data_IF_374127317146
#
_entry.id   IF_374127317146
#
_cell.length_a   1.000
_cell.length_b   1.000
_cell.length_c   1.000
_cell.angle_alpha   90.00
_cell.angle_beta   90.00
_cell.angle_gamma   90.00
#
_symmetry.space_group_name_H-M   'P 1'
#
loop_
_entity.id
_entity.type
_entity.pdbx_description
1 polymer ?
#
# COMPACT_ATOMS: atom_id res chain seq x y z
N UNK A 1 3.86 32.84 -12.70
CA UNK A 1 5.02 32.73 -13.36
C UNK A 1 4.69 31.75 -14.08
N UNK A 2 5.09 31.50 -15.66
CA UNK A 2 4.74 30.34 -16.22
C UNK A 2 5.47 29.08 -16.58
N UNK A 3 5.38 27.76 -16.15
CA UNK A 3 6.55 26.92 -16.34
C UNK A 3 5.77 25.50 -17.35
N UNK A 4 6.32 25.22 -18.32
CA UNK A 4 6.06 24.26 -18.62
C UNK A 4 6.92 22.81 -18.67
N UNK A 5 6.46 21.85 -18.18
CA UNK A 5 7.62 20.65 -18.09
C UNK A 5 6.73 19.53 -18.87
N UNK A 6 7.23 18.30 -19.16
CA UNK A 6 6.63 16.84 -19.58
C UNK A 6 5.38 16.48 -18.86
N UNK A 7 5.95 16.24 -17.84
CA UNK A 7 4.92 15.60 -16.47
C UNK A 7 4.53 16.59 -15.11
N UNK A 8 3.49 16.62 -14.89
CA UNK A 8 3.36 17.33 -13.42
C UNK A 8 2.66 15.77 -12.55
N UNK A 9 3.53 16.10 -11.19
CA UNK A 9 3.29 14.64 -10.06
C UNK A 9 2.72 15.88 -9.25
N UNK A 10 1.49 15.54 -8.78
CA UNK A 10 0.46 16.31 -8.18
C UNK A 10 0.38 15.06 -6.94
N UNK A 11 0.92 15.33 -5.24
CA UNK A 11 1.21 14.58 -4.18
C UNK A 11 2.63 14.35 -3.98
N UNK A 12 3.20 14.96 -2.63
CA UNK A 12 4.06 14.67 -2.21
C UNK A 12 4.23 13.15 -0.70
N UNK A 13 3.09 12.83 -1.30
CA UNK A 13 3.06 11.14 -0.87
C UNK A 13 4.06 10.11 -1.30
N UNK A 14 4.53 9.03 -0.64
CA UNK A 14 5.52 7.63 -0.99
C UNK A 14 4.98 7.86 -2.64
N UNK A 15 3.82 7.58 -2.68
CA UNK A 15 3.25 7.37 -4.35
C UNK A 15 3.83 8.14 -5.07
N UNK A 16 3.62 9.56 -4.92
CA UNK A 16 4.12 10.50 -5.80
C UNK A 16 5.16 10.79 -6.11
N UNK A 17 6.10 10.81 -4.74
CA UNK A 17 7.67 10.58 -4.80
C UNK A 17 8.51 9.66 -5.74
N UNK A 18 7.60 8.18 -5.54
CA UNK A 18 7.95 7.09 -6.29
C UNK A 18 8.01 7.63 -7.95
N UNK A 19 6.58 8.11 -7.90
CA UNK A 19 6.14 8.56 -9.36
C UNK A 19 7.31 9.56 -10.00
N UNK A 20 7.43 10.19 -9.32
CA UNK A 20 8.11 11.66 -9.78
C UNK A 20 9.82 10.95 -9.99
N UNK A 21 10.16 9.96 -9.52
CA UNK A 21 11.31 9.29 -9.21
C UNK A 21 11.75 8.98 -10.52
N UNK A 22 10.45 8.02 -10.67
CA UNK A 22 10.68 7.25 -11.63
C UNK A 22 10.22 7.41 -13.25
N UNK A 23 9.38 8.40 -13.00
CA UNK A 23 9.40 9.24 -14.42
C UNK A 23 10.37 10.38 -14.85
N UNK A 24 11.00 10.84 -13.76
CA UNK A 24 12.36 11.64 -13.78
C UNK A 24 13.65 10.72 -14.26
N UNK A 25 13.94 9.34 -14.03
CA UNK A 25 15.05 8.36 -13.97
C UNK A 25 14.44 8.14 -15.62
N UNK A 26 13.24 7.81 -16.30
CA UNK A 26 13.26 7.79 -17.40
C UNK A 26 12.94 8.45 -18.55
N UNK A 27 13.54 10.16 -17.96
CA UNK A 27 14.02 11.02 -18.78
C UNK A 27 12.96 11.98 -18.96
N UNK A 28 12.05 12.23 -18.35
CA UNK A 28 10.98 13.18 -18.50
C UNK A 28 11.60 14.50 -17.50
N UNK A 29 11.13 15.72 -18.20
CA UNK A 29 10.78 16.62 -16.99
C UNK A 29 9.83 16.45 -16.36
N UNK A 30 10.01 16.94 -14.68
CA UNK A 30 9.17 16.70 -13.77
C UNK A 30 9.04 18.23 -12.90
N UNK A 31 7.86 18.34 -13.41
CA UNK A 31 7.18 19.70 -11.67
C UNK A 31 6.41 18.50 -10.71
N UNK A 32 7.17 18.50 -9.57
CA UNK A 32 6.60 17.96 -8.23
C UNK A 32 5.69 18.87 -7.70
N UNK A 33 4.49 18.77 -6.72
CA UNK A 33 3.69 19.69 -6.73
C UNK A 33 2.70 19.47 -5.64
N UNK A 34 2.61 19.98 -4.48
CA UNK A 34 2.38 19.19 -3.25
C UNK A 34 2.66 19.67 -1.89
N UNK A 35 1.78 19.45 -0.97
CA UNK A 35 2.26 20.45 0.33
C UNK A 35 3.54 19.86 0.61
N UNK A 36 4.66 20.64 1.41
CA UNK A 36 5.82 20.28 1.47
C UNK A 36 5.85 19.69 2.65
N UNK A 37 6.73 18.37 2.15
CA UNK A 37 6.98 16.80 2.68
C UNK A 37 7.35 17.36 3.77
N UNK A 38 6.30 17.36 4.64
CA UNK A 38 6.48 17.69 6.55
C UNK A 38 7.86 16.81 6.48
N UNK A 39 8.77 17.31 7.34
CA UNK A 39 10.30 16.85 8.52
C UNK A 39 8.92 16.46 9.71
N UNK A 40 7.66 16.79 9.69
CA UNK A 40 6.72 16.25 10.78
C UNK A 40 7.14 14.47 10.85
N UNK A 41 8.00 13.73 10.66
CA UNK A 41 7.96 12.91 10.69
C UNK A 41 8.26 12.18 12.08
N UNK A 42 7.96 13.39 13.20
CA UNK A 42 8.35 13.03 14.26
C UNK A 42 7.39 12.31 15.05
N UNK A 43 6.23 12.49 14.59
CA UNK A 43 4.57 11.42 15.52
C UNK A 43 4.32 10.75 14.56
N UNK A 44 4.60 10.10 13.20
CA UNK A 44 4.22 9.48 12.32
C UNK A 44 5.10 8.08 12.46
N UNK A 45 4.36 7.38 13.70
CA UNK A 45 4.66 5.44 13.52
C UNK A 45 4.16 4.56 13.30
N UNK A 46 3.51 5.05 12.11
CA UNK A 46 2.92 3.94 10.91
C UNK A 46 4.79 3.42 10.52
N UNK A 47 3.87 1.86 9.54
CA UNK A 47 4.88 1.59 9.11
C UNK A 47 4.76 0.96 7.84
N UNK A 48 5.09 0.55 6.64
CA UNK A 48 4.57 0.08 5.55
C UNK A 48 5.24 -1.18 5.16
N UNK A 49 4.35 -2.32 5.03
CA UNK A 49 5.16 -3.72 4.22
C UNK A 49 5.24 -3.37 3.12
N UNK A 50 6.12 -3.51 2.34
CA UNK A 50 6.60 -3.46 1.16
C UNK A 50 6.80 -5.04 0.20
N UNK A 51 6.26 -5.27 -0.67
CA UNK A 51 6.39 -6.70 -0.74
C UNK A 51 7.40 -6.42 -2.29
N UNK A 52 7.91 -8.02 -2.35
CA UNK A 52 9.73 -7.86 -3.09
C UNK A 52 9.22 -7.21 -4.17
N UNK A 53 8.14 -7.36 -5.04
CA UNK A 53 7.89 -6.70 -6.53
C UNK A 53 7.72 -5.08 -6.53
N UNK A 54 7.53 -4.38 -5.33
CA UNK A 54 7.55 -3.28 -4.90
C UNK A 54 9.73 -2.76 -4.46
N UNK A 55 9.77 -3.61 -3.58
CA UNK A 55 11.56 -3.90 -3.23
C UNK A 55 12.58 -3.72 -4.47
N UNK A 56 12.13 -4.39 -5.28
CA UNK A 56 12.70 -4.87 -6.72
C UNK A 56 12.60 -3.18 -7.85
N UNK A 57 11.27 -2.70 -7.74
CA UNK A 57 10.99 -1.54 -8.18
C UNK A 57 12.31 -0.04 -7.78
N UNK A 58 12.36 -0.39 -6.30
CA UNK A 58 12.78 0.34 -5.61
C UNK A 58 14.01 0.54 -5.79
N UNK A 59 14.86 -0.73 -5.93
CA UNK A 59 15.97 -0.97 -6.19
C UNK A 59 16.35 -0.58 -7.92
N UNK A 60 15.86 -0.52 -8.68
CA UNK A 60 15.70 -0.34 -9.86
C UNK A 60 15.78 1.12 -9.87
N UNK A 61 15.38 2.11 -9.27
CA UNK A 61 15.74 3.51 -9.07
C UNK A 61 16.98 3.80 -8.02
N UNK A 62 17.60 3.24 -7.53
CA UNK A 62 18.53 2.88 -6.39
C UNK A 62 18.36 3.25 -5.25
N UNK A 63 16.85 3.06 -4.61
CA UNK A 63 16.86 3.81 -3.06
C UNK A 63 16.84 2.53 -1.90
N UNK A 64 17.17 1.02 -2.58
CA UNK A 64 16.72 -0.14 -1.80
C UNK A 64 17.70 -0.08 -0.76
N UNK A 65 19.03 0.12 -1.02
CA UNK A 65 20.64 0.21 0.02
C UNK A 65 20.24 1.55 0.93
N UNK A 66 19.22 2.49 1.07
CA UNK A 66 18.99 3.28 1.71
C UNK A 66 18.21 3.35 2.81
N UNK A 67 16.76 2.15 2.37
CA UNK A 67 15.81 1.91 2.99
C UNK A 67 16.09 0.32 3.99
N UNK A 68 17.38 -0.36 3.49
CA UNK A 68 17.60 -1.40 4.10
C UNK A 68 17.74 -1.22 5.74
N UNK A 69 18.47 -0.30 6.30
CA UNK A 69 19.32 -0.16 7.28
C UNK A 69 17.85 -0.10 8.43
N UNK A 70 17.16 0.21 8.62
CA UNK A 70 15.55 0.76 9.08
C UNK A 70 14.58 -0.09 8.82
N UNK A 71 14.64 -1.09 8.26
CA UNK A 71 13.26 -2.05 7.27
C UNK A 71 13.50 -3.38 8.38
N UNK A 72 13.04 -4.01 8.29
CA UNK A 72 12.80 -5.61 9.15
C UNK A 72 12.25 -6.28 7.81
N UNK A 73 12.79 -7.96 7.53
CA UNK A 73 12.53 -8.48 6.33
C UNK A 73 11.29 -9.43 7.27
N UNK A 74 10.58 -9.42 5.89
CA UNK A 74 9.53 -10.44 6.09
C UNK A 74 9.63 -12.17 5.52
N UNK A 75 10.27 -12.78 6.34
CA UNK A 75 10.68 -14.08 5.60
C UNK A 75 9.67 -15.09 5.99
N UNK A 76 8.58 -14.66 7.08
CA UNK A 76 7.81 -15.70 6.84
C UNK A 76 6.23 -14.80 7.36
N UNK A 77 5.43 -15.68 7.04
CA UNK A 77 3.70 -15.04 7.07
C UNK A 77 3.15 -16.19 8.23
N UNK A 78 2.25 -15.61 9.14
CA UNK A 78 1.59 -17.22 9.82
C UNK A 78 0.14 -16.30 9.65
N UNK A 79 -0.97 -17.01 9.63
CA UNK A 79 -2.47 -17.28 9.88
C UNK A 79 -3.09 -17.77 10.89
N UNK A 80 -3.52 -17.62 11.51
CA UNK A 80 -4.06 -18.15 12.91
C UNK A 80 -5.72 -17.61 13.27
N UNK A 81 -6.42 -18.63 13.32
CA UNK A 81 -8.14 -18.53 13.64
C UNK A 81 -7.81 -18.40 15.05
N UNK A 82 -8.33 -16.87 15.45
CA UNK A 82 -8.60 -16.57 17.00
C UNK A 82 -9.55 -15.80 17.21
N UNK A 83 -10.92 -17.12 16.80
CA UNK A 83 -12.17 -16.49 16.79
C UNK A 83 -12.50 -17.53 17.58
N UNK A 84 -13.22 -17.30 18.57
CA UNK A 84 -14.17 -18.14 19.46
C UNK A 84 -15.01 -18.81 19.23
N UNK A 85 -15.39 -19.29 17.43
CA UNK A 85 -15.89 -20.26 17.05
C UNK A 85 -15.88 -21.18 17.20
N UNK A 86 -17.05 -22.62 16.67
CA UNK A 86 -16.86 -24.11 16.96
C UNK A 86 -15.65 -24.48 15.96
N UNK A 87 -16.24 -24.23 14.43
CA UNK A 87 -15.04 -24.81 13.32
C UNK A 87 -14.20 -23.27 13.72
N UNK A 88 -12.84 -23.95 13.59
CA UNK A 88 -11.74 -22.79 13.82
C UNK A 88 -10.80 -23.47 12.62
N UNK A 89 -10.12 -22.37 11.72
CA UNK A 89 -9.47 -23.17 10.77
C UNK A 89 -7.96 -23.56 11.29
N UNK A 90 -7.09 -24.52 10.72
CA UNK A 90 -5.77 -24.59 11.00
C UNK A 90 -4.85 -23.15 11.11
N UNK A 91 -3.60 -23.26 11.66
CA UNK A 91 -2.88 -22.28 11.40
C UNK A 91 -1.99 -22.44 10.42
N UNK A 92 -1.66 -21.70 9.62
CA UNK A 92 -1.23 -21.90 8.29
C UNK A 92 0.49 -21.20 8.00
N UNK A 93 1.24 -21.22 7.90
CA UNK A 93 2.74 -20.47 7.76
C UNK A 93 3.07 -20.20 6.77
N UNK A 94 3.46 -19.26 5.69
CA UNK A 94 3.57 -19.48 4.31
C UNK A 94 5.25 -18.74 4.55
N UNK A 95 6.03 -19.58 3.69
CA UNK A 95 7.91 -19.57 4.28
C UNK A 95 8.12 -18.73 3.09
N UNK A 96 8.82 -17.47 2.60
CA UNK A 96 9.37 -16.87 1.61
C UNK A 96 10.18 -18.34 0.97
N UNK A 97 11.08 -18.84 1.63
CA UNK A 97 11.81 -20.14 1.38
C UNK A 97 11.12 -21.56 0.32
N UNK A 98 9.78 -21.75 0.47
CA UNK A 98 9.10 -22.24 -0.20
C UNK A 98 8.52 -22.34 -1.77
N UNK A 99 9.16 -20.63 -1.87
CA UNK A 99 8.76 -20.29 -3.16
C UNK A 99 10.60 -20.14 -3.69
N UNK A 100 11.15 -20.41 -3.27
CA UNK A 100 12.80 -19.89 -3.46
C UNK A 100 13.05 -18.66 -3.11
N UNK A 101 12.45 -17.82 -2.00
CA UNK A 101 12.36 -16.33 -2.20
C UNK A 101 13.11 -16.65 -0.88
N UNK A 102 13.68 -14.91 -0.39
CA UNK A 102 14.77 -15.27 0.78
C UNK A 102 13.72 -14.25 1.85
N UNK A 103 12.51 -13.56 1.08
CA UNK A 103 12.02 -12.88 1.72
C UNK A 103 10.57 -12.50 1.34
N UNK A 104 9.34 -12.05 1.61
CA UNK A 104 8.30 -11.65 0.99
C UNK A 104 8.41 -10.25 0.69
N UNK A 105 8.96 -9.70 1.36
CA UNK A 105 8.93 -8.14 1.27
C UNK A 105 9.53 -7.23 2.86
N UNK A 106 10.09 -5.92 3.12
CA UNK A 106 10.27 -5.66 4.20
C UNK A 106 9.02 -4.58 4.58
N UNK A 107 9.16 -4.59 6.45
CA UNK A 107 8.64 -3.86 7.12
C UNK A 107 9.31 -2.21 7.13
N UNK A 108 8.87 -1.23 6.82
CA UNK A 108 9.72 0.12 6.98
C UNK A 108 8.83 1.08 7.82
N UNK A 109 9.55 1.87 8.85
CA UNK A 109 8.62 2.76 9.07
C UNK A 109 8.59 4.38 8.11
N UNK A 110 7.42 4.74 8.12
CA UNK A 110 7.03 5.66 6.77
C UNK A 110 8.08 6.83 7.36
N UNK A 111 8.18 7.55 8.42
CA UNK A 111 9.37 8.08 8.93
C UNK A 111 10.84 8.18 7.80
N UNK A 112 11.18 6.70 7.61
CA UNK A 112 12.70 6.47 7.09
C UNK A 112 12.40 6.40 5.53
N UNK A 113 11.21 5.79 5.11
CA UNK A 113 10.94 5.43 3.78
C UNK A 113 10.92 7.05 3.08
N UNK A 114 9.96 7.96 3.58
CA UNK A 114 10.04 9.29 3.12
C UNK A 114 11.21 9.83 3.23
N UNK A 115 11.98 10.05 4.46
CA UNK A 115 13.31 10.80 4.17
C UNK A 115 14.03 10.25 3.05
N UNK A 116 13.87 8.91 2.90
CA UNK A 116 15.11 8.40 1.86
C UNK A 116 13.85 9.07 0.24
N UNK A 117 13.67 9.01 0.49
CA UNK A 117 12.73 9.30 -0.89
C UNK A 117 12.95 11.08 -1.47
N UNK A 118 12.79 11.40 -0.18
CA UNK A 118 12.93 13.39 -0.75
C UNK A 118 14.43 13.34 -0.63
N UNK A 119 15.13 12.46 0.09
CA UNK A 119 16.59 12.76 -0.04
C UNK A 119 16.97 12.80 -1.80
N UNK A 120 16.45 11.84 -2.34
CA UNK A 120 16.35 11.43 -3.71
C UNK A 120 15.60 12.29 -4.94
N UNK A 121 14.69 13.02 -3.77
CA UNK A 121 13.77 14.14 -4.86
C UNK A 121 14.78 15.35 -4.98
N UNK A 122 15.38 15.77 -4.08
CA UNK A 122 16.27 17.02 -3.97
C UNK A 122 17.47 16.29 -4.45
N UNK A 123 18.20 15.43 -4.58
CA UNK A 123 19.39 14.85 -5.78
C UNK A 123 19.13 14.72 -7.42
N UNK A 124 17.34 14.83 -7.51
CA UNK A 124 17.05 14.80 -8.77
C UNK A 124 17.13 15.99 -9.61
N UNK A 125 17.95 16.30 -10.85
CA UNK A 125 17.73 17.40 -11.53
C UNK A 125 17.02 17.40 -12.66
N UNK A 126 16.28 16.55 -12.43
CA UNK A 126 14.97 16.63 -13.94
C UNK A 126 13.58 17.17 -12.87
N UNK A 127 13.60 16.92 -11.42
CA UNK A 127 12.47 17.18 -10.47
C UNK A 127 12.95 18.83 -10.07
N UNK A 128 11.70 19.10 -10.05
CA UNK A 128 11.31 20.44 -10.04
C UNK A 128 10.57 20.64 -8.61
N UNK A 129 10.60 20.60 -7.89
CA UNK A 129 9.47 21.14 -6.61
C UNK A 129 8.89 22.41 -6.21
N UNK A 130 7.49 22.12 -6.11
CA UNK A 130 6.88 23.58 -5.81
C UNK A 130 6.33 22.62 -4.94
N UNK A 131 6.09 23.86 -3.30
CA UNK A 131 5.25 22.95 -1.75
C UNK A 131 4.26 24.03 -2.15
N UNK A 132 3.80 23.60 -3.06
CA UNK A 132 1.85 24.15 -3.15
C UNK A 132 1.04 23.44 -3.63
N UNK A 133 -0.23 23.69 -3.03
CA UNK A 133 -1.43 22.69 -3.50
C UNK A 133 -2.41 23.60 -4.86
N UNK A 134 -2.44 22.20 -6.22
CA UNK A 134 -2.90 22.83 -7.45
C UNK A 134 -4.43 23.36 -6.83
N UNK A 135 -4.91 24.52 -7.21
CA UNK A 135 -6.39 25.23 -7.07
C UNK A 135 -6.79 25.17 -7.98
N UNK A 136 -6.57 24.91 -9.22
CA UNK A 136 -7.20 24.79 -10.07
C UNK A 136 -6.82 23.76 -11.55
N UNK A 137 -7.18 22.79 -12.24
CA UNK A 137 -7.21 21.96 -12.99
C UNK A 137 -7.54 22.26 -14.56
N UNK A 138 -7.22 22.28 -15.33
CA UNK A 138 -7.25 22.40 -16.48
C UNK A 138 -7.22 21.58 -17.66
N UNK A 139 -7.72 20.29 -17.92
CA UNK A 139 -7.39 19.46 -19.14
C UNK A 139 -7.86 20.49 -20.32
N UNK A 140 -6.52 20.12 -21.32
CA UNK A 140 -7.15 20.42 -22.90
C UNK A 140 -6.47 19.19 -23.40
N UNK A 141 -7.18 19.60 -24.76
CA UNK A 141 -6.54 18.06 -25.66
C UNK A 141 -5.18 18.09 -26.29
N UNK A 142 -4.21 18.86 -25.77
CA UNK A 142 -2.27 18.69 -26.22
C UNK A 142 -2.10 18.68 -25.05
N UNK A 143 -2.65 19.24 -23.96
CA UNK A 143 -1.73 19.69 -22.40
C UNK A 143 -2.62 19.71 -21.11
N UNK A 144 -2.48 19.88 -20.00
CA UNK A 144 -2.99 20.01 -19.00
C UNK A 144 -2.18 21.08 -18.31
N UNK A 145 -3.23 22.37 -17.65
CA UNK A 145 -2.68 23.31 -17.19
C UNK A 145 -3.39 23.18 -15.30
N UNK A 146 -2.59 23.21 -14.57
CA UNK A 146 -2.50 23.06 -13.37
C UNK A 146 -2.35 24.79 -12.32
N UNK A 147 -3.27 25.81 -12.14
CA UNK A 147 -3.05 26.76 -10.96
C UNK A 147 -2.48 26.56 -10.04
N UNK A 148 -1.47 27.03 -9.10
CA UNK A 148 -1.36 26.56 -7.63
C UNK A 148 -1.95 27.94 -7.28
N UNK A 149 -1.79 27.43 -5.84
CA UNK A 149 -2.22 28.76 -4.20
C UNK A 149 -1.37 29.74 -4.39
N UNK A 150 -0.25 29.48 -4.98
CA UNK A 150 1.26 30.22 -4.64
C UNK A 150 1.36 31.25 -6.09
N UNK A 151 0.44 30.81 -7.13
CA UNK A 151 0.06 32.02 -7.83
C UNK A 151 1.27 31.24 -9.52
N UNK A 152 1.67 30.28 -9.27
CA UNK A 152 2.35 29.93 -10.66
C UNK A 152 1.25 29.03 -11.18
N UNK A 153 1.45 28.78 -12.84
CA UNK A 153 0.80 28.19 -14.03
C UNK A 153 2.00 27.15 -14.20
N UNK A 154 1.24 26.05 -14.31
CA UNK A 154 2.38 24.69 -14.68
C UNK A 154 1.32 24.33 -15.70
N UNK A 155 2.30 24.11 -16.85
CA UNK A 155 1.59 23.04 -18.23
C UNK A 155 2.30 22.00 -18.64
N UNK A 156 1.92 20.72 -18.58
CA UNK A 156 2.33 19.76 -18.83
C UNK A 156 1.46 19.16 -20.09
N UNK A 157 2.25 17.85 -20.70
CA UNK A 157 1.52 16.82 -21.58
C UNK A 157 0.67 15.96 -20.63
N UNK A 158 0.88 15.32 -19.68
CA UNK A 158 0.29 14.51 -18.80
C UNK A 158 0.39 15.08 -17.24
N UNK A 159 -0.23 14.75 -16.52
CA UNK A 159 -0.35 15.07 -14.83
C UNK A 159 -1.12 13.53 -14.48
N UNK A 160 0.07 13.25 -13.34
CA UNK A 160 0.00 12.33 -13.01
C UNK A 160 -0.62 12.39 -11.28
N UNK A 161 -1.49 12.57 -10.85
CA UNK A 161 -2.60 12.40 -10.09
C UNK A 161 -2.25 11.55 -8.94
N UNK A 162 -1.00 11.79 -7.53
CA UNK A 162 -1.36 11.35 -6.76
C UNK A 162 -1.90 11.82 -5.16
N UNK A 163 -2.39 13.02 -5.58
CA UNK A 163 -2.68 14.14 -4.88
C UNK A 163 -3.83 13.22 -3.53
N UNK A 164 -4.21 12.05 -3.29
CA UNK A 164 -4.83 11.46 -2.30
C UNK A 164 -6.19 11.35 -2.41
N UNK A 165 -6.70 10.70 -1.32
CA UNK A 165 -8.44 10.14 -1.67
C UNK A 165 -9.67 11.43 -2.30
N UNK A 166 -9.34 12.98 -1.75
CA UNK A 166 -10.20 13.53 -2.48
C UNK A 166 -9.57 14.19 -3.68
N UNK A 167 -8.72 14.17 -4.69
CA UNK A 167 -7.97 13.78 -5.92
C UNK A 167 -8.62 14.95 -6.49
N UNK A 168 -8.38 16.60 -6.57
CA UNK A 168 -8.74 17.20 -7.39
C UNK A 168 -8.69 17.09 -8.98
N UNK A 169 -7.03 16.49 -9.19
CA UNK A 169 -7.18 16.12 -10.73
C UNK A 169 -8.23 15.10 -11.16
N UNK A 170 -8.24 13.95 -10.30
CA UNK A 170 -9.20 13.27 -10.57
C UNK A 170 -10.62 13.79 -11.20
N UNK A 171 -10.93 14.69 -10.32
CA UNK A 171 -12.33 15.39 -10.47
C UNK A 171 -12.27 16.30 -11.54
N UNK A 172 -11.34 16.89 -11.98
CA UNK A 172 -11.19 17.93 -13.31
C UNK A 172 -11.33 17.06 -14.26
N UNK A 173 -10.33 15.83 -14.12
CA UNK A 173 -10.65 14.67 -15.39
C UNK A 173 -11.90 14.28 -15.79
N UNK A 174 -13.30 14.32 -15.02
CA UNK A 174 -14.75 13.84 -14.79
C UNK A 174 -14.57 12.57 -14.14
N UNK A 175 -13.54 11.54 -14.04
CA UNK A 175 -13.35 10.52 -13.49
C UNK A 175 -14.41 10.18 -12.06
N UNK A 176 -15.34 9.71 -12.55
CA UNK A 176 -16.24 9.01 -11.15
C UNK A 176 -15.46 8.34 -10.22
N UNK A 177 -15.80 7.98 -9.08
CA UNK A 177 -15.63 6.96 -7.74
C UNK A 177 -16.45 6.35 -7.22
N UNK A 178 -16.32 5.38 -7.42
CA UNK A 178 -17.37 4.71 -5.88
C UNK A 178 -16.66 4.34 -5.07
N UNK A 179 -17.25 4.99 -3.75
CA UNK A 179 -16.70 5.26 -1.96
C UNK A 179 -17.47 4.32 -1.77
N UNK A 180 -17.30 3.13 -0.53
CA UNK A 180 -17.98 2.09 0.45
C UNK A 180 -16.75 2.68 1.69
N UNK A 181 -17.71 2.54 2.80
CA UNK A 181 -17.02 2.39 4.39
C UNK A 181 -17.56 0.95 4.62
N UNK A 182 -16.28 0.59 5.52
CA UNK A 182 -16.12 -0.97 5.96
C UNK A 182 -17.20 -1.10 7.63
N UNK A 183 -17.62 -0.15 8.26
CA UNK A 183 -18.03 0.12 8.98
C UNK A 183 -17.04 -0.22 10.53
N UNK A 184 -16.02 -0.15 9.91
CA UNK A 184 -14.68 -0.75 10.55
C UNK A 184 -13.54 0.29 10.58
N UNK A 185 -12.52 0.44 12.00
CA UNK A 185 -11.37 1.03 11.90
C UNK A 185 -10.25 0.64 12.46
N UNK A 186 -9.40 0.65 11.87
CA UNK A 186 -7.73 -0.27 12.21
C UNK A 186 -7.48 1.00 13.39
N UNK A 187 -6.88 0.30 14.47
CA UNK A 187 -6.03 1.32 15.94
C UNK A 187 -4.95 0.61 15.06
N UNK A 188 -3.94 1.62 15.30
CA UNK A 188 -2.21 1.42 14.32
C UNK A 188 -1.49 1.69 15.66
N UNK A 189 -0.48 0.85 16.39
CA UNK A 189 0.59 1.40 16.81
C UNK A 189 1.98 0.76 16.51
N UNK A 190 2.89 0.88 17.44
CA UNK A 190 3.92 0.43 18.08
C UNK A 190 4.21 -0.67 19.01
N UNK A 191 4.95 -1.70 18.80
CA UNK A 191 5.16 -2.19 20.73
C UNK A 191 6.62 -2.98 20.77
N UNK A 192 7.39 -2.97 21.53
CA UNK A 192 8.31 -3.67 22.33
C UNK A 192 8.45 -5.26 22.75
N UNK A 193 8.71 -5.90 22.43
CA UNK A 193 8.61 -7.51 23.20
C UNK A 193 9.62 -7.92 23.66
N UNK A 194 9.72 -9.16 24.23
CA UNK A 194 11.28 -9.37 25.11
C UNK A 194 11.76 -10.92 24.24
N UNK A 195 10.43 -11.42 23.50
CA UNK A 195 10.65 -12.54 22.66
C UNK A 195 11.32 -12.43 21.02
N UNK A 196 11.94 -12.67 20.14
CA UNK A 196 12.39 -12.19 18.66
C UNK A 196 10.80 -12.73 18.09
N UNK A 197 10.08 -12.01 16.97
CA UNK A 197 9.17 -12.54 16.01
C UNK A 197 9.82 -13.46 15.27
N UNK A 198 11.46 -13.64 15.12
CA UNK A 198 11.98 -14.46 14.10
C UNK A 198 11.30 -13.85 12.33
N UNK A 199 11.21 -12.78 11.82
CA UNK A 199 11.19 -12.06 10.91
C UNK A 199 10.02 -12.55 10.71
N UNK A 200 8.63 -12.74 11.48
CA UNK A 200 7.60 -13.59 11.02
C UNK A 200 6.25 -12.72 10.88
N UNK A 201 5.64 -12.56 10.39
CA UNK A 201 4.08 -11.48 10.26
C UNK A 201 3.04 -12.56 11.11
N UNK A 202 2.43 -12.01 11.77
CA UNK A 202 1.70 -13.04 12.24
C UNK A 202 0.07 -12.63 12.65
N UNK A 203 -1.05 -13.10 11.47
CA UNK A 203 -2.14 -12.24 11.82
C UNK A 203 -3.25 -13.27 12.07
N UNK A 204 -3.70 -12.92 13.20
CA UNK A 204 -5.18 -13.40 13.70
C UNK A 204 -6.20 -12.81 13.26
N UNK A 205 -7.20 -13.71 12.61
CA UNK A 205 -8.39 -13.51 12.74
C UNK A 205 -9.41 -14.03 13.48
N UNK A 206 -9.69 -12.39 13.98
CA UNK A 206 -10.90 -12.25 14.95
C UNK A 206 -12.31 -12.12 14.36
N UNK A 207 -13.47 -12.17 14.99
CA UNK A 207 -14.29 -12.13 15.04
C UNK A 207 -14.88 -10.46 14.41
N UNK A 208 -14.02 -9.66 14.75
CA UNK A 208 -14.19 -8.42 14.89
C UNK A 208 -13.22 -7.52 13.46
N UNK A 209 -12.86 -8.84 13.30
CA UNK A 209 -11.59 -8.24 12.10
C UNK A 209 -10.16 -9.19 12.16
N UNK A 210 -9.35 -8.47 11.67
CA UNK A 210 -7.92 -9.10 11.32
C UNK A 210 -7.17 -8.25 12.72
N UNK A 211 -6.40 -9.01 13.63
CA UNK A 211 -5.23 -8.46 14.63
C UNK A 211 -3.54 -8.81 13.94
N UNK A 212 -3.13 -8.07 13.31
CA UNK A 212 -1.64 -8.35 12.53
C UNK A 212 -0.67 -7.59 13.42
N UNK A 213 0.24 -8.40 13.76
CA UNK A 213 1.53 -8.23 14.14
C UNK A 213 2.77 -8.20 13.06
N UNK A 214 3.32 -7.59 13.00
CA UNK A 214 4.14 -6.98 12.05
C UNK A 214 5.71 -6.91 12.38
N UNK A 215 6.88 -7.38 12.11
CA UNK A 215 8.19 -6.82 12.36
C UNK A 215 8.85 -5.71 12.48
N UNK A 216 9.45 -5.36 13.32
CA UNK A 216 9.92 -3.94 12.96
C UNK A 216 11.52 -4.46 13.80
N UNK A 217 12.68 -3.47 12.86
CA UNK A 217 13.98 -4.11 13.41
C UNK A 217 14.22 -4.17 15.14
N UNK A 218 15.61 -5.17 15.94
CA UNK A 218 15.29 -5.61 16.83
C UNK A 218 14.10 -6.52 17.46
N UNK A 219 14.07 -6.41 18.47
CA UNK A 219 12.63 -6.78 19.32
C UNK A 219 11.20 -6.24 19.79
N UNK A 220 11.22 -5.56 18.37
CA UNK A 220 10.16 -4.51 18.05
C UNK A 220 9.04 -4.92 16.96
N UNK A 221 7.94 -4.90 17.53
CA UNK A 221 6.49 -4.78 16.06
C UNK A 221 6.09 -3.69 16.09
N UNK A 222 5.08 -3.54 14.55
CA UNK A 222 3.97 -2.54 14.37
C UNK A 222 2.80 -3.45 14.51
N UNK A 223 1.57 -2.98 15.57
CA UNK A 223 0.08 -3.80 15.19
C UNK A 223 -0.64 -2.73 14.57
N UNK A 224 -1.49 -3.41 13.86
CA UNK A 224 -2.83 -3.16 12.90
C UNK A 224 -3.52 -4.04 13.58
N UNK A 225 -4.68 -3.36 14.44
CA UNK A 225 -5.78 -4.11 14.84
C UNK A 225 -7.35 -3.27 14.37
N UNK A 226 -7.91 -4.50 13.19
CA UNK A 226 -8.69 -4.05 12.99
C UNK A 226 -9.96 -4.46 13.79
N UNK A 227 -11.36 -3.52 14.28
CA UNK A 227 -12.29 -3.54 15.05
C UNK A 227 -13.58 -2.66 14.71
N UNK A 228 -14.68 -2.69 15.23
CA UNK A 228 -15.65 -1.84 15.03
C UNK A 228 -14.76 -0.37 15.65
N UNK A 229 -15.27 0.90 15.00
CA UNK A 229 -15.21 1.63 15.30
C UNK A 229 -15.21 2.24 16.61
N UNK A 230 -16.18 2.05 17.13
CA UNK A 230 -16.48 2.13 18.61
C UNK A 230 -15.41 1.37 19.57
N UNK A 231 -15.17 0.49 19.12
CA UNK A 231 -14.49 -0.98 19.98
C UNK A 231 -12.64 0.00 19.67
N UNK A 232 -12.26 0.38 18.05
CA UNK A 232 -11.12 1.40 18.32
C UNK A 232 -10.67 2.60 19.15
N UNK A 233 -11.70 3.23 19.09
CA UNK A 233 -12.07 4.28 19.92
C UNK A 233 -11.59 4.06 21.66
N UNK A 234 -12.53 3.10 22.13
CA UNK A 234 -12.49 2.40 23.46
C UNK A 234 -10.86 1.96 23.77
N UNK A 235 -10.40 1.10 23.05
CA UNK A 235 -9.21 0.44 22.78
C UNK A 235 -8.10 1.82 22.69
N UNK A 236 -8.00 2.63 21.88
CA UNK A 236 -7.38 4.37 21.82
C UNK A 236 -7.31 4.55 23.09
N UNK A 237 -8.25 4.82 23.74
CA UNK A 237 -8.42 5.44 25.42
C UNK A 237 -7.58 5.03 26.51
N UNK A 238 -7.90 3.47 26.15
CA UNK A 238 -7.09 2.76 27.56
C UNK A 238 -5.20 3.50 27.96
N UNK A 239 -4.83 3.10 29.14
CA UNK A 239 -3.52 2.97 29.38
C UNK A 239 -2.72 2.30 29.06
N UNK A 240 -1.58 2.96 28.27
CA UNK A 240 -0.64 1.69 27.92
C UNK A 240 -0.49 0.58 28.42
N UNK A 241 -0.42 0.61 29.74
CA UNK A 241 -0.33 -0.73 30.83
C UNK A 241 -1.57 -1.81 30.45
N UNK A 242 -2.40 -1.27 30.05
CA UNK A 242 -3.67 -2.18 30.16
C UNK A 242 -4.06 -2.44 28.68
N UNK A 243 -3.59 -1.60 27.45
CA UNK A 243 -3.62 -2.26 26.28
C UNK A 243 -2.31 -2.86 25.68
N UNK A 244 -1.62 -2.37 26.41
CA UNK A 244 -0.23 -3.67 26.47
C UNK A 244 -0.71 -5.44 27.38
N UNK A 245 -0.85 -4.95 28.21
CA UNK A 245 -1.95 -6.69 28.50
C UNK A 245 -2.87 -7.03 27.69
N UNK A 246 -3.78 -6.70 26.79
CA UNK A 246 -4.75 -7.08 26.15
C UNK A 246 -4.46 -7.11 24.90
N UNK A 247 -2.75 -6.72 24.42
CA UNK A 247 -2.11 -7.20 23.30
C UNK A 247 -1.63 -8.38 23.48
N UNK A 248 -0.68 -8.39 24.34
CA UNK A 248 -0.08 -9.73 24.93
C UNK A 248 -1.13 -11.32 25.32
N UNK A 249 -2.05 -10.81 25.79
CA UNK A 249 -3.36 -12.21 25.83
C UNK A 249 -4.06 -12.06 24.29
N UNK A 250 -3.97 -11.23 23.76
CA UNK A 250 -4.23 -11.49 22.29
C UNK A 250 -3.63 -12.26 21.14
N UNK A 251 -1.97 -12.11 21.59
CA UNK A 251 -1.22 -12.73 21.09
C UNK A 251 -0.56 -14.03 21.95
N UNK A 252 -1.52 -14.69 22.71
CA UNK A 252 -1.65 -15.90 23.45
C UNK A 252 0.34 -15.48 23.99
N UNK A 253 0.75 -14.50 24.49
CA UNK A 253 2.46 -14.15 24.95
C UNK A 253 3.24 -14.95 24.33
N UNK A 254 2.68 -15.02 22.74
CA UNK A 254 4.04 -15.72 21.74
C UNK A 254 5.13 -14.51 21.71
N UNK A 255 5.23 -13.21 21.88
CA UNK A 255 6.16 -12.06 21.98
C UNK A 255 7.11 -12.28 23.64
N UNK A 256 6.40 -12.72 24.38
CA UNK A 256 6.78 -12.58 25.60
C UNK A 256 6.00 -11.57 26.35
N UNK A 257 6.64 -10.78 27.43
CA UNK A 257 5.81 -9.44 27.73
C UNK A 257 5.88 -8.33 26.59
N UNK A 258 4.82 -7.64 26.02
CA UNK A 258 4.56 -7.13 25.32
C UNK A 258 4.36 -5.59 25.93
N UNK A 259 5.11 -3.82 25.20
CA UNK A 259 5.02 -3.08 26.21
C UNK A 259 4.61 -2.02 24.76
N UNK A 260 3.15 -1.22 24.36
CA UNK A 260 2.81 -0.60 23.69
C UNK A 260 3.58 0.85 23.76
N UNK A 261 4.00 1.59 22.32
CA UNK A 261 4.24 2.31 22.18
C UNK A 261 3.51 3.59 22.41
N UNK A 262 4.02 4.98 22.93
CA UNK A 262 3.29 6.00 22.41
C UNK A 262 2.92 6.21 21.12
N UNK A 263 1.78 6.95 21.12
CA UNK A 263 1.72 7.28 19.73
C UNK A 263 0.55 6.31 19.06
N UNK A 264 -0.36 6.04 18.92
CA UNK A 264 -1.50 5.35 18.30
C UNK A 264 -2.45 6.36 17.24
N UNK A 265 -2.77 5.62 16.75
CA UNK A 265 -3.62 6.39 15.69
C UNK A 265 -4.63 5.18 15.25
N UNK A 266 -5.99 6.12 14.76
CA UNK A 266 -7.38 5.22 14.57
C UNK A 266 -7.46 5.53 12.58
N UNK A 267 -7.40 4.83 12.08
CA UNK A 267 -8.16 5.37 10.96
C UNK A 267 -9.35 4.18 10.57
N UNK A 268 -10.70 5.31 9.81
CA UNK A 268 -11.81 4.28 9.59
C UNK A 268 -11.56 3.45 8.34
N UNK A 269 -11.51 2.78 8.01
CA UNK A 269 -11.60 1.57 6.75
C UNK A 269 -12.68 2.12 5.67
N UNK A 270 -11.78 2.10 4.61
CA UNK A 270 -13.15 2.59 3.48
C UNK A 270 -12.11 2.08 2.06
N UNK A 271 -13.05 1.70 1.09
CA UNK A 271 -12.67 1.24 0.25
C UNK A 271 -12.80 2.56 -0.73
N UNK A 272 -12.08 2.37 -2.08
CA UNK A 272 -12.63 3.37 -3.41
C UNK A 272 -12.17 2.78 -4.60
N UNK A 273 -12.60 2.52 -5.72
CA UNK A 273 -12.29 1.96 -7.35
C UNK A 273 -13.13 3.40 -8.19
N UNK A 274 -11.79 3.80 -8.91
CA UNK A 274 -12.65 4.85 -10.19
C UNK A 274 -13.22 4.14 -11.31
N UNK A 275 -13.98 4.39 -11.92
CA UNK A 275 -14.60 4.35 -13.00
C UNK A 275 -13.34 3.94 -14.50
N UNK A 276 -12.67 4.90 -14.85
CA UNK A 276 -11.09 4.35 -14.88
C UNK A 276 -10.10 5.07 -14.56
N UNK A 277 -8.89 4.59 -14.78
CA UNK A 277 -7.03 4.89 -14.05
C UNK A 277 -6.86 5.61 -14.54
N UNK A 278 -7.70 6.27 -15.91
CA UNK A 278 -6.37 7.41 -16.37
C UNK A 278 -7.79 7.89 -17.93
N UNK A 279 -8.03 9.36 -17.72
CA UNK A 279 -8.85 10.17 -18.46
C UNK A 279 -8.46 11.70 -19.00
N UNK A 280 -8.38 12.60 -20.15
CA UNK A 280 -8.11 13.93 -20.24
C UNK A 280 -6.77 14.10 -19.66
N UNK A 281 -5.63 13.61 -19.94
CA UNK A 281 -4.46 13.94 -19.71
C UNK A 281 -4.26 13.75 -17.93
N UNK A 282 -4.86 12.98 -17.52
CA UNK A 282 -4.73 12.57 -15.95
C UNK A 282 -4.65 10.84 -16.00
N UNK A 283 -3.49 10.37 -15.24
CA UNK A 283 -2.98 9.79 -14.99
C UNK A 283 -3.09 9.44 -13.09
N UNK A 284 -4.56 8.43 -12.41
CA UNK A 284 -4.44 8.63 -11.21
C UNK A 284 -3.42 7.27 -10.68
N UNK A 285 -2.54 7.32 -9.66
CA UNK A 285 -1.84 6.74 -8.93
C UNK A 285 -1.93 6.81 -6.90
N UNK A 286 -2.13 5.59 -6.56
CA UNK A 286 -2.13 5.47 -4.97
C UNK A 286 -3.61 5.57 -4.73
N UNK A 287 -3.49 6.15 -3.86
CA UNK A 287 -4.77 6.89 -3.09
C UNK A 287 -5.88 7.53 -4.06
N UNK A 288 -5.32 8.17 -5.16
CA UNK A 288 -5.94 8.77 -6.36
C UNK A 288 -6.75 7.65 -7.04
N UNK A 289 -6.05 6.95 -7.69
CA UNK A 289 -6.44 5.97 -7.82
C UNK A 289 -7.27 4.52 -7.06
N UNK A 290 -6.91 4.16 -6.06
CA UNK A 290 -7.38 3.06 -5.30
C UNK A 290 -7.11 3.17 -3.65
N UNK A 291 -8.71 3.39 -2.95
CA UNK A 291 -8.12 2.76 -1.44
C UNK A 291 -8.92 1.62 -1.26
N UNK A 292 -8.02 0.84 -0.24
CA UNK A 292 -8.38 -0.40 0.14
C UNK A 292 -7.99 -0.04 1.78
N UNK A 293 -8.67 -1.13 2.42
CA UNK A 293 -8.13 -1.49 4.02
C UNK A 293 -6.98 -1.80 4.01
N UNK A 294 -6.08 -1.97 5.43
CA UNK A 294 -4.67 -2.12 5.45
C UNK A 294 -4.80 -3.93 5.34
N UNK A 295 -5.07 -4.53 4.67
CA UNK A 295 -5.77 -6.33 4.83
C UNK A 295 -4.42 -6.30 3.90
N UNK A 296 -3.42 -7.23 4.35
CA UNK A 296 -2.35 -7.79 3.23
C UNK A 296 -1.45 -6.50 2.38
N UNK A 297 -1.16 -5.43 3.51
CA UNK A 297 -0.24 -4.45 2.99
C UNK A 297 -0.18 -4.00 1.24
N UNK A 298 -1.70 -3.97 1.09
CA UNK A 298 -1.95 -3.53 -0.71
C UNK A 298 -1.42 -2.02 -0.74
N UNK A 299 -2.03 -1.05 0.01
CA UNK A 299 -1.74 0.42 -0.70
C UNK A 299 -0.79 0.75 -1.26
N UNK A 300 0.05 0.88 -0.41
CA UNK A 300 1.45 1.28 -1.13
C UNK A 300 2.05 0.67 -2.18
N UNK A 301 2.28 -0.64 -1.84
CA UNK A 301 2.84 -1.81 -2.91
C UNK A 301 1.69 -1.46 -4.26
N UNK A 302 0.27 -1.13 -4.32
CA UNK A 302 -0.02 -0.91 -5.58
C UNK A 302 0.14 0.47 -6.39
N UNK A 303 0.48 1.75 -5.09
CA UNK A 303 0.55 3.17 -6.11
C UNK A 303 1.99 2.84 -6.38
N UNK A 304 3.09 1.94 -5.81
CA UNK A 304 4.17 1.72 -6.37
C UNK A 304 3.95 0.99 -8.20
N UNK A 305 3.36 -0.06 -8.01
CA UNK A 305 3.07 -0.48 -8.79
C UNK A 305 2.55 0.05 -10.48
N UNK A 306 1.88 1.54 -9.76
CA UNK A 306 1.09 2.25 -10.92
C UNK A 306 2.26 3.20 -10.91
N UNK A 307 2.74 3.89 -10.21
CA UNK A 307 3.93 4.36 -10.93
C UNK A 307 5.04 3.76 -11.58
N UNK A 308 5.00 2.56 -11.48
CA UNK A 308 6.11 1.44 -12.65
C UNK A 308 5.44 0.88 -14.14
N UNK A 309 3.87 0.77 -14.04
CA UNK A 309 3.31 0.85 -15.26
C UNK A 309 3.01 2.03 -16.03
N UNK A 310 2.40 3.35 -15.27
CA UNK A 310 3.04 4.52 -15.95
C UNK A 310 4.35 4.56 -16.40
N UNK A 311 5.60 4.89 -15.81
CA UNK A 311 6.61 4.88 -16.50
C UNK A 311 6.80 4.00 -17.78
N UNK A 312 6.23 2.79 -17.74
CA UNK A 312 6.26 1.97 -18.96
C UNK A 312 5.18 2.21 -19.83
N UNK A 313 4.55 2.91 -20.01
CA UNK A 313 3.28 3.20 -20.49
C UNK A 313 4.06 5.09 -21.54
N UNK A 314 4.63 5.68 -20.45
CA UNK A 314 4.85 6.86 -20.90
C UNK A 314 6.38 7.07 -21.70
N UNK A 315 6.92 5.64 -21.57
CA UNK A 315 8.37 4.99 -22.60
C UNK A 315 7.88 5.07 -23.60
N UNK A 316 6.74 4.39 -23.86
CA UNK A 316 6.05 3.69 -25.34
C UNK A 316 5.58 5.36 -26.14
N UNK A 317 5.04 6.40 -24.96
CA UNK A 317 4.59 7.54 -25.76
C UNK A 317 5.48 8.51 -25.45
N UNK A 318 7.11 8.67 -25.52
CA UNK A 318 7.46 9.67 -25.26
C UNK A 318 7.20 11.19 -25.82
N UNK A 319 6.79 11.28 -26.88
CA UNK A 319 6.78 12.82 -27.58
C UNK A 319 5.05 13.37 -26.76
N UNK A 320 4.57 12.73 -26.46
CA UNK A 320 3.12 12.58 -25.57
C UNK A 320 2.66 11.48 -24.62
N UNK A 321 2.79 11.66 -23.61
CA UNK A 321 2.64 10.40 -22.93
C UNK A 321 1.15 11.06 -21.51
N UNK A 322 0.37 11.90 -22.36
CA UNK A 322 -0.99 11.97 -22.30
C UNK A 322 -1.88 11.89 -23.01
N UNK A 323 -1.23 11.41 -24.45
CA UNK A 323 -2.48 10.27 -25.18
C UNK A 323 -3.59 9.80 -25.02
N UNK A 324 -4.35 10.41 -25.50
CA UNK A 324 -5.80 8.90 -25.24
C UNK A 324 -4.90 7.61 -25.57
N UNK A 325 -4.29 7.33 -26.66
CA UNK A 325 -3.51 5.95 -26.61
C UNK A 325 -3.01 5.43 -25.16
N UNK A 326 -1.90 6.14 -24.69
CA UNK A 326 -1.35 6.26 -23.54
C UNK A 326 -2.03 5.76 -22.54
N UNK A 327 -3.43 6.89 -22.14
CA UNK A 327 -4.14 7.14 -21.00
C UNK A 327 -5.03 5.70 -21.08
N UNK A 328 -5.04 5.38 -22.59
CA UNK A 328 -5.78 4.02 -22.54
C UNK A 328 -5.07 2.48 -22.24
N UNK A 329 -4.04 2.52 -22.53
CA UNK A 329 -3.17 1.60 -22.42
C UNK A 329 -2.66 1.84 -20.53
N UNK A 330 -2.64 2.60 -20.34
CA UNK A 330 -2.37 2.84 -18.48
C UNK A 330 -3.24 2.13 -17.58
N UNK A 331 -4.80 2.69 -18.23
CA UNK A 331 -6.31 2.41 -17.85
C UNK A 331 -6.04 0.56 -17.77
N UNK A 332 -6.12 -0.37 -19.20
CA UNK A 332 -5.96 -1.69 -19.41
C UNK A 332 -4.95 -2.12 -18.63
N UNK A 333 -3.76 -1.48 -18.54
CA UNK A 333 -2.73 -2.10 -17.39
C UNK A 333 -2.86 -2.28 -16.12
N UNK A 334 -3.43 -1.44 -15.57
CA UNK A 334 -4.02 -1.21 -13.97
C UNK A 334 -5.60 -1.77 -13.45
N UNK A 335 -6.55 -2.06 -14.41
CA UNK A 335 -7.46 -2.34 -14.26
C UNK A 335 -7.61 -3.92 -13.57
N UNK A 336 -7.56 -4.63 -14.56
CA UNK A 336 -7.26 -6.01 -13.81
C UNK A 336 -6.56 -6.42 -12.31
N UNK A 337 -5.17 -5.50 -12.53
CA UNK A 337 -4.74 -6.56 -10.77
C UNK A 337 -5.78 -5.29 -10.32
N UNK A 338 -5.87 -4.06 -9.84
CA UNK A 338 -6.40 -3.85 -9.02
C UNK A 338 -8.36 -4.10 -8.58
N UNK A 339 -8.40 -5.12 -10.08
CA UNK A 339 -10.23 -5.38 -9.81
C UNK A 339 -9.98 -6.92 -8.82
N UNK A 340 -8.95 -7.59 -9.30
CA UNK A 340 -8.69 -8.73 -8.25
C UNK A 340 -8.95 -8.57 -7.09
N UNK A 341 -7.70 -7.67 -6.87
CA UNK A 341 -7.46 -7.41 -5.63
C UNK A 341 -8.49 -6.46 -4.83
N UNK A 342 -9.22 -5.76 -5.20
CA UNK A 342 -10.28 -5.33 -4.43
C UNK A 342 -11.17 -6.63 -4.20
N UNK A 343 -11.47 -7.13 -5.33
CA UNK A 343 -12.54 -8.34 -5.09
C UNK A 343 -11.90 -9.41 -3.92
N UNK A 344 -10.65 -9.60 -4.12
CA UNK A 344 -10.46 -11.21 -2.78
C UNK A 344 -10.14 -10.29 -1.58
N UNK A 345 -9.80 -8.81 -1.24
CA UNK A 345 -9.60 -8.15 0.26
C UNK A 345 -11.09 -8.42 0.54
N UNK A 346 -12.09 -8.58 -0.30
CA UNK A 346 -13.67 -7.55 0.16
C UNK A 346 -14.17 -8.78 0.72
N UNK A 347 -13.68 -10.27 -0.25
CA UNK A 347 -14.08 -11.36 -0.35
C UNK A 347 -13.72 -11.80 1.34
N UNK A 348 -12.39 -11.39 1.64
CA UNK A 348 -11.58 -12.12 2.32
C UNK A 348 -12.35 -11.31 3.60
N UNK A 349 -12.47 -9.67 3.56
CA UNK A 349 -13.11 -9.20 4.64
C UNK A 349 -14.43 -9.71 5.40
N UNK A 350 -15.73 -10.03 4.24
CA UNK A 350 -16.72 -10.60 4.22
C UNK A 350 -16.88 -12.04 4.94
N UNK A 351 -15.99 -13.07 4.76
CA UNK A 351 -16.03 -14.24 5.36
C UNK A 351 -15.42 -14.28 6.64
N UNK A 352 -14.92 -13.37 6.70
CA UNK A 352 -13.86 -13.18 8.45
C UNK A 352 -15.37 -12.71 9.23
N UNK A 353 -16.01 -11.82 8.71
CA UNK A 353 -17.19 -11.57 9.44
C UNK A 353 -18.48 -11.76 9.88
N UNK A 354 -18.17 -13.23 8.58
CA UNK A 354 -19.68 -13.92 8.91
C UNK A 354 -19.25 -14.78 9.72
N UNK A 355 -20.99 -14.78 10.17
CA UNK A 355 -21.22 -16.16 10.96
C UNK A 355 -21.85 -17.13 10.88
N UNK A 356 -22.12 -17.14 9.39
CA UNK A 356 -22.48 -18.12 8.52
C UNK A 356 -22.06 -19.61 8.21
N UNK A 357 -22.22 -20.41 9.00
CA UNK A 357 -21.50 -21.78 9.24
C UNK A 357 -21.25 -22.29 7.59
N UNK A 358 -21.90 -22.46 6.54
CA UNK A 358 -20.94 -23.00 5.63
C UNK A 358 -19.79 -21.82 4.84
N UNK A 359 -19.63 -20.56 5.12
CA UNK A 359 -18.68 -19.76 4.77
C UNK A 359 -17.46 -19.87 5.54
N UNK A 360 -17.79 -20.38 7.25
CA UNK A 360 -16.70 -20.97 7.61
C UNK A 360 -15.55 -22.07 7.54
N UNK A 361 -17.04 -23.05 7.15
CA UNK A 361 -16.44 -24.43 6.62
C UNK A 361 -15.15 -24.01 5.19
N UNK A 362 -16.02 -23.31 4.44
CA UNK A 362 -15.29 -23.23 3.08
C UNK A 362 -13.80 -22.18 3.46
N UNK A 363 -13.91 -21.04 4.83
CA UNK A 363 -12.34 -21.01 5.01
C UNK A 363 -11.14 -21.79 5.71
N UNK A 364 -12.25 -22.83 6.39
CA UNK A 364 -11.37 -23.79 7.35
C UNK A 364 -10.82 -24.83 6.45
N UNK A 365 -11.97 -24.83 5.11
CA UNK A 365 -11.20 -25.99 4.20
C UNK A 365 -9.78 -25.17 3.12
N UNK A 366 -10.48 -24.24 3.04
CA UNK A 366 -9.42 -23.72 2.21
C UNK A 366 -8.15 -23.57 2.57
N UNK A 367 -7.96 -23.13 4.10
CA UNK A 367 -6.55 -23.28 4.41
C UNK A 367 -5.98 -24.45 5.08
N UNK A 368 -6.83 -25.51 5.44
CA UNK A 368 -6.80 -26.85 5.49
C UNK A 368 -5.94 -27.20 4.06
N UNK A 369 -6.58 -27.15 3.09
CA UNK A 369 -6.07 -27.38 1.82
C UNK A 369 -4.72 -26.89 1.49
N UNK A 370 -4.65 -25.25 1.68
CA UNK A 370 -3.63 -25.19 1.64
C UNK A 370 -2.45 -25.48 2.65
N UNK A 371 -2.38 -25.53 3.41
CA UNK A 371 -1.72 -26.36 4.89
C UNK A 371 -1.12 -27.66 4.13
N UNK A 372 -2.21 -29.00 3.74
CA UNK A 372 -1.69 -29.91 3.07
C UNK A 372 -1.06 -30.44 1.56
N UNK A 373 -1.19 -29.21 0.90
CA UNK A 373 -0.80 -29.20 -1.11
C UNK A 373 0.47 -28.05 -0.62
N UNK A 374 1.39 -28.30 -0.27
CA UNK A 374 2.53 -27.40 -1.27
C UNK A 374 2.82 -26.61 -2.04
N UNK A 375 1.90 -27.02 -3.70
CA UNK A 375 1.74 -26.50 -5.09
C UNK A 375 1.07 -25.93 -5.15
N UNK A 376 -0.32 -25.69 -4.67
CA UNK A 376 -1.54 -25.03 -4.32
C UNK A 376 -0.93 -23.76 -3.37
N UNK A 377 -0.16 -24.23 -2.22
CA UNK A 377 0.09 -23.26 -1.19
C UNK A 377 1.44 -22.37 -2.46
N UNK A 378 1.98 -22.67 -2.96
CA UNK A 378 3.04 -21.86 -3.63
C UNK A 378 2.72 -21.16 -4.89
N UNK A 379 1.50 -21.69 -5.41
CA UNK A 379 0.75 -21.06 -6.79
C UNK A 379 0.19 -19.49 -6.21
N UNK A 380 -0.37 -19.71 -4.32
CA UNK A 380 -1.23 -18.51 -3.67
C UNK A 380 -0.33 -17.62 -3.33
N UNK A 381 1.19 -18.15 -3.20
CA UNK A 381 2.15 -17.23 -2.33
C UNK A 381 2.68 -16.05 -3.52
N UNK A 382 3.25 -17.04 -5.20
CA UNK A 382 3.47 -16.12 -6.05
C UNK A 382 2.32 -15.67 -6.69
N UNK A 383 0.72 -15.50 -6.64
CA UNK A 383 -0.53 -14.68 -6.82
C UNK A 383 -0.12 -13.68 -5.55
N UNK A 384 -0.25 -13.81 -4.95
CA UNK A 384 -0.45 -13.40 -3.71
C UNK A 384 0.73 -11.56 -4.02
N UNK A 385 2.19 -12.34 -4.41
CA UNK A 385 3.30 -11.72 -4.25
C UNK A 385 2.54 -9.96 -5.69
N UNK A 386 2.68 -11.20 -6.91
CA UNK A 386 1.94 -10.48 -8.34
C UNK A 386 1.02 -11.29 -9.09
N UNK A 387 0.05 -10.32 -9.52
CA UNK A 387 -1.17 -11.30 -9.91
C UNK A 387 -0.44 -11.59 -11.13
N UNK A 388 -0.95 -12.75 -11.22
CA UNK A 388 -0.54 -13.76 -12.74
C UNK A 388 0.98 -14.16 -12.50
N UNK A 389 1.55 -14.37 -11.46
CA UNK A 389 2.73 -14.84 -11.05
C UNK A 389 2.85 -16.26 -10.77
N UNK A 390 1.65 -17.24 -9.81
CA UNK A 390 0.98 -18.12 -9.54
C UNK A 390 1.07 -18.39 -11.84
N UNK A 391 0.39 -18.06 -11.98
CA UNK A 391 -0.17 -18.53 -13.47
C UNK A 391 1.11 -19.20 -14.56
N UNK A 392 1.75 -17.57 -14.59
CA UNK A 392 3.55 -17.80 -15.02
C UNK A 392 4.32 -18.92 -14.47
N UNK A 393 4.41 -19.18 -13.38
CA UNK A 393 5.36 -19.88 -12.76
C UNK A 393 4.63 -21.47 -12.95
N UNK A 394 3.07 -21.72 -13.51
CA UNK A 394 2.29 -23.07 -13.79
C UNK A 394 3.33 -23.37 -15.28
N UNK A 395 3.29 -22.66 -16.28
CA UNK A 395 3.83 -22.25 -17.41
C UNK A 395 4.85 -22.88 -17.99
N UNK A 396 6.21 -22.34 -16.55
CA UNK A 396 7.49 -22.00 -17.04
C UNK A 396 7.85 -24.05 -16.44
N UNK A 397 7.10 -24.34 -15.92
CA UNK A 397 7.45 -26.18 -15.98
C UNK A 397 7.35 -26.66 -17.04
N UNK A 398 7.80 -26.30 -17.69
CA UNK A 398 8.59 -27.31 -18.74
C UNK A 398 10.39 -28.05 -18.96
#
# INVERSE_FOLDING_TARGET
MQIKTDIIVAGTGPAGLVTALSLAQAGFSIVLVGPPVSQTGAGDRRTTALMKPSLNFLNELGLLEAIRPQAAPLRAMCITDATARLLRSPTVTFRAAEIGEDMFGMNIPNTHLNRVLNEAIQNSPSIRVLPALVSRWTPGPDDITAELESGEIVTAKLAAAADGRRSPAREAAGISVKFWEAGQSALVTNLSHTRPHNDTSTEFHTQDGPFTQVPLPGLRSSLVWVTRRRRAEELAALSEADLSRLVEERMQSMLGRVEVEPGRHIFPLASALPQRFADKRVALVGEAAHIFPPIGAQGLNLGIRDAEDLTKVALRHVSDPGIKAALAAYDRARRPDILARSSAVDMLNRSLLSEFLPAQAIRATGLSLLRLAPPLRAFFMREGLRTGGGIASLLSWK
#
